data_IF_073459644320
#
_entry.id   IF_073459644320
#
_cell.length_a   1.000
_cell.length_b   1.000
_cell.length_c   1.000
_cell.angle_alpha   90.00
_cell.angle_beta   90.00
_cell.angle_gamma   90.00
#
_symmetry.space_group_name_H-M   'P 1'
#
loop_
_entity.id
_entity.type
_entity.pdbx_description
1 polymer ?
#
# COMPACT_ATOMS: atom_id res chain seq x y z
N UNK A 1 1.56 24.24 -15.11
CA UNK A 1 0.70 23.46 -14.17
C UNK A 1 -0.37 23.45 -13.79
N UNK A 2 -1.07 22.59 -13.56
CA UNK A 2 -2.44 22.39 -13.38
C UNK A 2 -3.45 23.55 -13.01
N UNK A 3 -2.65 23.86 -11.57
CA UNK A 3 -3.20 25.34 -10.67
C UNK A 3 -3.17 25.96 -11.73
N UNK A 4 -2.46 25.97 -12.32
CA UNK A 4 -2.63 28.01 -13.34
C UNK A 4 -3.67 27.98 -14.49
N UNK A 5 -4.21 26.97 -14.90
CA UNK A 5 -5.15 27.30 -15.78
C UNK A 5 -6.73 27.77 -15.13
N UNK A 6 -7.80 27.52 -15.39
CA UNK A 6 -8.81 28.04 -14.74
C UNK A 6 -9.84 26.96 -13.80
N UNK A 7 -9.75 25.81 -14.55
CA UNK A 7 -10.73 24.85 -14.05
C UNK A 7 -10.07 24.57 -12.56
N UNK A 8 -8.60 24.17 -12.58
CA UNK A 8 -8.17 23.32 -11.32
C UNK A 8 -7.62 24.48 -10.19
N UNK A 9 -7.85 25.46 -9.95
CA UNK A 9 -6.75 26.44 -9.34
C UNK A 9 -7.30 26.12 -7.78
N UNK A 10 -6.32 26.00 -6.85
CA UNK A 10 -6.29 26.02 -5.50
C UNK A 10 -7.64 26.84 -4.73
N UNK A 11 -7.69 28.20 -5.01
CA UNK A 11 -9.11 28.91 -4.88
C UNK A 11 -9.60 29.44 -6.36
N UNK A 12 -11.11 29.27 -6.10
CA UNK A 12 -11.79 30.16 -7.09
C UNK A 12 -11.92 29.36 -8.68
N UNK A 13 -11.47 28.10 -8.57
CA UNK A 13 -11.66 27.34 -9.60
C UNK A 13 -12.58 26.88 -9.86
N UNK A 14 -12.51 26.42 -11.59
CA UNK A 14 -14.24 25.96 -11.61
C UNK A 14 -14.98 24.68 -11.07
N UNK A 15 -13.85 24.14 -10.50
CA UNK A 15 -13.89 22.86 -9.77
C UNK A 15 -14.74 23.18 -8.66
N UNK A 16 -14.92 24.01 -7.88
CA UNK A 16 -15.59 24.73 -6.69
C UNK A 16 -16.60 24.82 -6.49
N UNK A 17 -17.04 25.23 -8.79
CA UNK A 17 -18.18 25.90 -8.69
C UNK A 17 -19.87 24.65 -8.78
N UNK A 18 -20.94 25.25 -8.40
CA UNK A 18 -21.81 24.30 -8.80
C UNK A 18 -22.07 23.13 -9.97
N UNK A 19 -21.22 24.15 -11.37
CA UNK A 19 -21.29 23.27 -12.46
C UNK A 19 -19.99 22.20 -12.16
N UNK A 20 -18.77 22.75 -11.74
CA UNK A 20 -17.86 21.90 -11.75
C UNK A 20 -17.54 20.48 -10.50
N UNK A 21 -19.02 20.58 -9.78
CA UNK A 21 -19.18 19.66 -8.76
C UNK A 21 -20.14 18.67 -9.48
N UNK A 22 -21.19 18.98 -10.41
CA UNK A 22 -22.17 18.36 -11.30
C UNK A 22 -21.02 17.50 -11.99
N UNK A 23 -20.29 18.52 -12.57
CA UNK A 23 -19.56 17.73 -13.93
C UNK A 23 -19.10 16.54 -12.99
N UNK A 24 -17.79 16.70 -12.08
CA UNK A 24 -17.09 15.71 -11.55
C UNK A 24 -17.97 14.31 -11.31
N UNK A 25 -18.91 14.64 -10.40
CA UNK A 25 -20.00 13.88 -10.14
C UNK A 25 -20.53 13.26 -11.12
N UNK A 26 -20.98 13.62 -12.39
CA UNK A 26 -21.15 13.10 -12.55
C UNK A 26 -20.24 12.19 -13.85
N UNK A 27 -19.11 12.55 -13.58
CA UNK A 27 -17.74 11.98 -14.84
C UNK A 27 -17.01 10.89 -13.54
N UNK A 28 -17.04 10.98 -12.60
CA UNK A 28 -16.54 9.86 -11.43
C UNK A 28 -17.75 9.04 -11.32
N UNK A 29 -19.01 9.33 -11.45
CA UNK A 29 -20.28 8.21 -11.25
C UNK A 29 -20.38 6.85 -12.83
N UNK A 30 -19.76 7.86 -13.53
CA UNK A 30 -19.49 6.89 -14.84
C UNK A 30 -18.52 6.20 -14.59
N UNK A 31 -16.94 5.90 -13.84
CA UNK A 31 -16.38 5.27 -14.19
C UNK A 31 -16.74 3.91 -12.68
N UNK A 32 -17.68 4.78 -11.93
CA UNK A 32 -18.08 3.92 -10.67
C UNK A 32 -19.18 2.50 -11.12
N UNK A 33 -20.26 3.39 -12.38
CA UNK A 33 -21.07 2.25 -12.59
C UNK A 33 -20.63 1.28 -14.00
N UNK A 34 -19.27 2.02 -14.92
CA UNK A 34 -18.31 0.79 -15.30
C UNK A 34 -18.14 -0.08 -14.31
N UNK A 35 -17.47 -0.08 -13.74
CA UNK A 35 -16.73 -0.75 -12.67
C UNK A 35 -17.79 -1.70 -11.91
N UNK A 36 -18.93 -1.17 -11.78
CA UNK A 36 -19.82 -2.04 -11.25
C UNK A 36 -20.09 -2.94 -11.89
N UNK A 37 -20.73 -2.58 -13.13
CA UNK A 37 -21.52 -3.95 -14.70
C UNK A 37 -20.22 -4.85 -14.74
N UNK A 38 -18.51 -4.38 -14.38
CA UNK A 38 -17.73 -5.55 -15.11
C UNK A 38 -17.70 -6.24 -13.68
N UNK A 39 -17.80 -5.68 -12.54
CA UNK A 39 -17.00 -6.52 -11.51
C UNK A 39 -17.91 -7.71 -11.15
N UNK A 40 -19.53 -7.02 -11.27
CA UNK A 40 -20.92 -7.87 -11.04
C UNK A 40 -20.68 -9.04 -11.94
N UNK A 41 -20.53 -8.77 -13.18
CA UNK A 41 -19.94 -9.63 -13.79
C UNK A 41 -19.22 -10.89 -13.76
N UNK A 42 -18.46 -10.39 -13.54
CA UNK A 42 -16.84 -10.78 -13.04
C UNK A 42 -17.44 -11.76 -11.96
N UNK A 43 -17.73 -11.70 -10.75
CA UNK A 43 -18.29 -12.42 -9.47
C UNK A 43 -19.09 -13.28 -9.71
N UNK A 44 -20.34 -12.59 -10.84
CA UNK A 44 -21.40 -13.87 -11.03
C UNK A 44 -20.63 -15.16 -11.78
N UNK A 45 -19.95 -15.30 -12.95
CA UNK A 45 -19.03 -16.03 -13.43
C UNK A 45 -18.33 -17.05 -12.71
N UNK A 46 -17.81 -15.95 -11.62
CA UNK A 46 -16.84 -17.05 -10.87
C UNK A 46 -17.22 -17.32 -9.80
N UNK A 47 -18.60 -17.39 -9.25
CA UNK A 47 -19.07 -17.28 -7.50
C UNK A 47 -19.16 -18.89 -7.49
N UNK A 48 -19.36 -19.85 -8.23
CA UNK A 48 -18.89 -21.16 -7.78
C UNK A 48 -17.69 -21.69 -7.83
N UNK A 49 -16.50 -20.26 -8.14
CA UNK A 49 -14.64 -21.10 -7.81
C UNK A 49 -13.94 -20.40 -6.75
N UNK A 50 -13.26 -21.59 -6.57
CA UNK A 50 -12.41 -20.32 -5.68
C UNK A 50 -11.30 -19.59 -5.75
N UNK A 51 -12.00 -18.51 -6.85
CA UNK A 51 -11.04 -18.04 -7.68
C UNK A 51 -11.10 -16.40 -6.95
N UNK A 52 -9.91 -15.58 -6.48
CA UNK A 52 -10.47 -14.15 -6.14
C UNK A 52 -10.38 -13.41 -7.35
N UNK A 53 -11.47 -12.08 -7.26
CA UNK A 53 -11.33 -11.35 -8.69
C UNK A 53 -10.52 -10.05 -8.08
N UNK A 54 -9.86 -9.76 -8.66
CA UNK A 54 -9.41 -8.41 -8.38
C UNK A 54 -9.46 -7.31 -9.66
N UNK A 55 -9.56 -5.84 -9.04
CA UNK A 55 -9.33 -5.02 -10.06
C UNK A 55 -8.32 -4.25 -9.77
N UNK A 56 -7.78 -3.67 -10.71
CA UNK A 56 -6.89 -2.68 -10.78
C UNK A 56 -6.93 -0.97 -10.25
N UNK A 57 -6.81 -0.40 -9.47
CA UNK A 57 -6.74 0.89 -9.24
C UNK A 57 -5.64 2.03 -9.49
N UNK A 58 -5.64 2.30 -10.24
CA UNK A 58 -4.05 3.60 -10.36
C UNK A 58 -3.71 4.32 -9.35
N UNK A 59 -2.46 4.83 -8.99
CA UNK A 59 -2.39 5.33 -7.85
C UNK A 59 -1.70 6.78 -8.57
N UNK A 60 -3.02 8.14 -8.34
CA UNK A 60 -2.93 9.15 -9.00
C UNK A 60 -1.95 9.83 -8.57
N UNK A 61 -0.81 9.46 -7.91
CA UNK A 61 -0.19 10.61 -6.56
C UNK A 61 0.46 12.01 -7.11
N UNK A 62 0.45 12.16 -8.09
CA UNK A 62 1.32 13.77 -8.73
C UNK A 62 0.08 14.67 -9.23
N UNK A 63 0.24 15.58 -7.94
CA UNK A 63 -0.31 16.88 -7.62
C UNK A 63 -1.71 16.78 -6.69
N UNK A 64 -1.48 15.65 -5.77
CA UNK A 64 -2.21 15.02 -4.61
C UNK A 64 -2.31 16.12 -3.57
N UNK A 65 -1.08 16.82 -3.60
CA UNK A 65 -0.72 18.05 -2.36
C UNK A 65 -1.51 19.28 -2.82
N UNK A 66 -2.20 19.28 -4.01
CA UNK A 66 -3.00 20.50 -4.25
C UNK A 66 -4.25 20.90 -3.34
N UNK A 67 -5.10 21.41 -3.64
CA UNK A 67 -6.79 21.15 -3.03
C UNK A 67 -7.91 20.28 -3.78
N UNK A 68 -7.25 20.54 -5.07
CA UNK A 68 -8.49 20.03 -6.44
C UNK A 68 -7.93 18.87 -6.67
N UNK A 69 -6.19 17.95 -6.34
CA UNK A 69 -6.39 16.76 -7.04
C UNK A 69 -6.54 16.56 -8.25
N UNK A 70 -5.64 17.16 -9.17
CA UNK A 70 -6.12 17.15 -10.72
C UNK A 70 -6.01 15.40 -11.37
N UNK A 71 -4.99 15.50 -10.93
CA UNK A 71 -4.38 13.81 -11.71
C UNK A 71 -5.40 13.03 -11.20
N UNK A 72 -6.03 13.23 -10.21
CA UNK A 72 -6.92 12.18 -9.95
C UNK A 72 -8.69 12.37 -10.27
N UNK A 73 -9.11 13.92 -9.97
CA UNK A 73 -10.08 14.35 -11.16
C UNK A 73 -10.10 13.80 -12.65
N UNK A 74 -9.07 14.00 -13.07
CA UNK A 74 -8.71 13.97 -14.46
C UNK A 74 -9.25 12.64 -15.25
N UNK A 75 -8.43 11.98 -14.11
CA UNK A 75 -8.54 10.18 -14.13
C UNK A 75 -9.95 9.20 -13.96
N UNK A 76 -10.59 10.40 -13.39
CA UNK A 76 -11.91 10.08 -12.94
C UNK A 76 -12.32 9.76 -11.65
N UNK A 77 -11.36 9.55 -10.58
CA UNK A 77 -11.48 9.34 -9.07
C UNK A 77 -11.70 11.13 -8.52
N UNK A 78 -13.31 11.16 -8.01
CA UNK A 78 -13.68 12.46 -7.75
C UNK A 78 -13.43 12.54 -5.75
N UNK A 79 -11.57 12.99 -6.37
CA UNK A 79 -11.57 12.88 -4.68
C UNK A 79 -10.89 14.37 -4.40
N UNK A 80 -10.63 15.07 -3.50
CA UNK A 80 -10.45 16.43 -3.45
C UNK A 80 -9.80 16.55 -1.51
N UNK A 81 -9.30 17.69 -1.44
CA UNK A 81 -9.03 17.71 0.18
C UNK A 81 -9.97 17.88 0.82
N UNK A 82 -11.45 18.42 0.36
CA UNK A 82 -12.63 17.84 1.50
C UNK A 82 -13.59 16.44 0.72
N UNK A 83 -13.46 16.07 -0.05
CA UNK A 83 -14.22 14.85 -0.77
C UNK A 83 -13.35 13.37 -0.63
N UNK A 84 -13.58 12.60 -0.02
CA UNK A 84 -13.01 11.35 0.24
C UNK A 84 -13.40 10.56 -1.29
N UNK A 85 -12.93 10.68 -2.17
CA UNK A 85 -13.33 10.02 -4.15
C UNK A 85 -13.47 8.65 -3.37
N UNK A 86 -12.19 7.69 -2.83
CA UNK A 86 -12.07 6.39 -2.45
C UNK A 86 -13.06 5.50 -2.48
N UNK A 87 -14.23 6.22 -1.26
CA UNK A 87 -14.72 5.55 -0.59
C UNK A 87 -15.81 4.69 -1.41
N UNK A 88 -16.06 5.71 -2.68
CA UNK A 88 -17.19 4.87 -3.22
C UNK A 88 -16.73 3.83 -4.57
N UNK A 89 -15.15 4.14 -4.62
CA UNK A 89 -14.45 3.06 -5.02
C UNK A 89 -14.37 1.81 -4.45
N UNK A 90 -13.96 1.68 -3.03
CA UNK A 90 -14.13 0.96 -1.97
C UNK A 90 -15.12 0.04 -1.68
N UNK A 91 -16.63 1.04 -1.54
CA UNK A 91 -17.81 0.46 -1.66
C UNK A 91 -18.20 -0.09 -2.63
N UNK A 92 -17.78 -0.02 -4.01
CA UNK A 92 -17.95 -0.60 -5.36
C UNK A 92 -17.50 -2.29 -5.37
N UNK A 93 -15.95 -1.73 -4.89
CA UNK A 93 -15.54 -3.81 -4.99
C UNK A 93 -16.06 -3.97 -3.97
N UNK A 94 -16.60 -3.71 -2.72
CA UNK A 94 -16.93 -4.55 -1.02
C UNK A 94 -17.99 -4.91 -2.16
N UNK A 95 -19.12 -4.39 -2.46
CA UNK A 95 -20.66 -5.22 -2.74
C UNK A 95 -20.67 -6.05 -3.85
N UNK A 96 -19.22 -6.24 -5.01
CA UNK A 96 -19.26 -7.20 -5.53
C UNK A 96 -18.33 -8.13 -5.30
N UNK A 97 -18.03 -7.99 -3.72
CA UNK A 97 -17.14 -9.42 -3.33
C UNK A 97 -15.20 -9.38 -4.02
N UNK A 98 -14.79 -8.54 -4.62
CA UNK A 98 -13.52 -8.07 -5.49
C UNK A 98 -12.53 -7.52 -4.43
N UNK A 99 -11.71 -7.48 -4.84
CA UNK A 99 -9.93 -7.51 -4.41
C UNK A 99 -9.79 -6.08 -5.02
N UNK A 100 -8.89 -5.35 -4.53
CA UNK A 100 -7.99 -4.03 -5.26
C UNK A 100 -6.49 -4.80 -5.38
N UNK A 101 -6.22 -4.29 -6.95
CA UNK A 101 -4.22 -4.04 -6.66
C UNK A 101 -4.22 -3.10 -7.03
N UNK A 102 -3.45 -2.36 -5.99
CA UNK A 102 -2.52 -1.57 -5.69
C UNK A 102 -1.08 -1.16 -6.16
N UNK A 103 -0.79 -0.05 -7.25
CA UNK A 103 0.38 0.20 -7.75
C UNK A 103 1.09 1.27 -6.51
N UNK A 104 2.37 0.82 -6.52
CA UNK A 104 3.29 1.86 -6.35
C UNK A 104 3.63 2.01 -4.77
N UNK A 105 3.52 0.88 -3.98
CA UNK A 105 4.18 0.47 -2.80
C UNK A 105 5.73 0.34 -3.18
N UNK A 106 6.84 0.55 -3.55
CA UNK A 106 7.90 1.58 -3.52
C UNK A 106 7.82 2.67 -4.01
N UNK A 107 6.70 3.83 -3.77
CA UNK A 107 7.29 4.95 -4.03
C UNK A 107 6.94 5.48 -2.50
N UNK A 108 8.02 6.79 -2.34
CA UNK A 108 7.92 7.55 -1.14
C UNK A 108 8.05 9.33 -2.00
N UNK A 109 7.70 10.25 -0.81
CA UNK A 109 7.11 11.54 -1.31
C UNK A 109 8.75 12.16 -1.35
N UNK A 110 9.48 11.28 -0.69
CA UNK A 110 10.98 11.97 -0.41
C UNK A 110 11.85 11.96 -1.63
N UNK A 111 11.25 10.96 -3.23
CA UNK A 111 11.98 10.60 -4.00
C UNK A 111 10.98 11.32 -5.00
N UNK A 112 9.80 12.76 -5.02
CA UNK A 112 9.30 13.30 -5.44
C UNK A 112 9.38 14.57 -5.99
N UNK A 113 9.46 15.12 -6.99
CA UNK A 113 9.60 16.44 -7.28
C UNK A 113 8.77 17.08 -6.32
N UNK A 114 9.27 18.01 -6.15
CA UNK A 114 8.07 19.12 -5.28
C UNK A 114 7.54 20.28 -6.12
N UNK A 115 7.80 19.91 -7.21
CA UNK A 115 7.24 21.14 -8.48
C UNK A 115 5.78 20.33 -8.73
N UNK A 116 5.45 19.21 -9.06
CA UNK A 116 4.40 17.90 -9.08
C UNK A 116 3.43 17.97 -7.79
N UNK A 117 4.12 18.73 -6.30
CA UNK A 117 3.06 18.02 -5.40
C UNK A 117 2.63 16.82 -5.11
N UNK A 118 3.54 16.00 -5.38
CA UNK A 118 3.44 14.45 -5.30
C UNK A 118 3.48 13.84 -4.24
N UNK A 119 2.44 13.42 -3.50
CA UNK A 119 2.01 12.50 -2.30
C UNK A 119 1.55 10.89 -2.22
N UNK A 120 2.40 9.88 -2.66
CA UNK A 120 1.96 8.71 -3.11
C UNK A 120 1.93 8.36 -1.64
N UNK A 121 2.49 8.16 -0.49
CA UNK A 121 2.01 7.90 0.49
C UNK A 121 1.21 8.66 1.21
N UNK A 122 0.71 9.42 0.98
CA UNK A 122 -0.53 9.87 1.89
C UNK A 122 -1.75 9.39 0.96
N UNK A 123 -1.76 9.17 -0.60
CA UNK A 123 -3.07 8.65 -1.08
C UNK A 123 -3.15 7.02 -0.79
N UNK A 124 -1.60 6.40 -0.76
CA UNK A 124 -1.98 5.00 -0.04
C UNK A 124 -2.55 4.89 0.69
N UNK A 125 -2.21 5.92 1.67
CA UNK A 125 -2.75 5.60 3.33
C UNK A 125 -4.50 5.59 3.11
N UNK A 126 -4.82 6.85 2.74
CA UNK A 126 -6.15 7.12 2.04
C UNK A 126 -6.79 6.24 1.13
N UNK A 127 -6.65 5.50 0.43
CA UNK A 127 -7.15 4.03 -0.58
C UNK A 127 -7.11 2.90 0.80
N UNK A 128 -5.79 3.01 1.31
CA UNK A 128 -5.86 1.97 2.45
C UNK A 128 -6.95 1.89 3.38
N UNK A 129 -7.10 2.66 3.87
CA UNK A 129 -8.24 3.67 5.24
C UNK A 129 -9.76 3.10 4.54
N UNK A 130 -10.07 3.88 2.93
CA UNK A 130 -11.34 3.62 2.68
C UNK A 130 -11.64 2.26 2.00
N UNK A 131 -10.37 0.95 1.90
CA UNK A 131 -10.49 -0.35 1.40
C UNK A 131 -11.04 -1.14 2.75
N UNK A 132 -10.41 -0.37 4.07
CA UNK A 132 -10.23 -1.04 5.51
C UNK A 132 -11.69 -1.08 6.22
N UNK A 133 -12.05 0.13 5.57
CA UNK A 133 -13.38 0.12 6.33
C UNK A 133 -14.29 -0.14 5.44
N UNK A 134 -14.56 -0.55 4.40
CA UNK A 134 -15.43 -1.25 3.66
C UNK A 134 -15.01 -3.00 3.64
N UNK A 135 -14.50 -3.28 4.17
CA UNK A 135 -13.67 -4.99 4.00
C UNK A 135 -12.86 -5.14 3.12
N UNK A 136 -12.55 -4.55 1.67
CA UNK A 136 -11.88 -4.71 0.54
C UNK A 136 -10.37 -5.15 0.69
N UNK A 137 -10.19 -6.33 0.03
CA UNK A 137 -8.04 -6.33 0.26
C UNK A 137 -8.02 -6.16 -0.88
N UNK A 138 -6.75 -5.37 -0.52
CA UNK A 138 -5.37 -4.76 -1.02
C UNK A 138 -4.40 -5.54 -1.56
N UNK A 139 -4.12 -6.07 -2.61
CA UNK A 139 -2.70 -6.59 -3.50
C UNK A 139 -1.89 -5.59 -3.50
N UNK A 140 -1.07 -5.27 -3.03
CA UNK A 140 0.00 -4.20 -3.09
C UNK A 140 1.19 -4.67 -4.76
N UNK A 141 1.41 -3.68 -5.10
CA UNK A 141 2.52 -3.81 -6.41
C UNK A 141 3.01 -2.66 -6.81
N UNK A 142 4.79 -3.11 -6.81
CA UNK A 142 5.64 -1.49 -7.70
C UNK A 142 5.30 -1.26 -8.80
N UNK A 143 5.05 0.30 -8.89
CA UNK A 143 5.16 0.94 -10.06
C UNK A 143 6.44 1.02 -11.05
N UNK A 144 7.95 0.90 -10.46
CA UNK A 144 8.99 0.67 -11.40
C UNK A 144 10.33 -0.19 -10.25
N UNK A 145 11.18 -0.91 -11.28
CA UNK A 145 12.41 -1.61 -11.06
C UNK A 145 13.15 -0.69 -10.92
N UNK A 146 13.83 -0.86 -9.50
CA UNK A 146 15.11 -0.21 -9.43
C UNK A 146 15.00 1.55 -8.58
N UNK A 147 13.60 1.44 -8.57
CA UNK A 147 13.43 2.85 -7.32
C UNK A 147 14.29 2.83 -6.09
N UNK A 148 15.25 3.99 -5.76
CA UNK A 148 15.84 3.75 -4.73
C UNK A 148 15.20 3.82 -3.35
N UNK A 149 15.73 3.16 -2.82
CA UNK A 149 15.57 2.03 -1.36
C UNK A 149 14.01 1.46 -1.69
N UNK A 150 13.38 1.31 -3.22
CA UNK A 150 12.30 0.84 -3.15
C UNK A 150 11.70 -0.31 -2.77
N UNK A 151 12.33 -1.82 -2.60
CA UNK A 151 11.86 -2.54 -1.90
C UNK A 151 12.17 -2.57 -0.43
N UNK A 152 12.65 -1.34 0.47
CA UNK A 152 12.79 -1.11 1.71
C UNK A 152 11.21 -0.52 2.26
N UNK A 153 10.27 0.78 1.06
CA UNK A 153 9.41 1.14 0.88
C UNK A 153 8.33 0.59 0.92
N UNK A 154 8.35 -0.69 -0.21
CA UNK A 154 7.73 -2.08 -0.16
C UNK A 154 7.54 -2.54 0.69
N UNK A 155 8.22 -3.04 1.74
CA UNK A 155 8.49 -3.27 2.77
C UNK A 155 7.88 -3.02 4.29
N UNK A 156 7.85 -1.74 3.95
CA UNK A 156 7.21 -0.65 4.88
C UNK A 156 5.84 -0.61 4.44
N UNK A 157 5.30 -0.15 3.93
CA UNK A 157 3.95 -0.59 3.26
C UNK A 157 3.01 -1.53 3.27
N UNK A 158 3.88 -2.69 2.80
CA UNK A 158 3.48 -4.32 3.07
C UNK A 158 3.36 -4.73 4.70
N UNK A 159 4.17 -4.01 6.13
CA UNK A 159 3.88 -4.05 7.09
C UNK A 159 2.90 -3.16 7.56
N UNK A 160 2.39 -1.79 7.12
CA UNK A 160 1.18 -1.27 7.48
C UNK A 160 -0.39 -1.94 7.20
N UNK A 161 -0.91 -1.55 8.41
CA UNK A 161 -2.53 -1.69 8.55
C UNK A 161 -3.27 -1.90 7.00
N UNK A 162 -2.46 -1.21 5.87
CA UNK A 162 -3.39 -1.07 4.79
C UNK A 162 -3.43 -2.06 3.89
N UNK A 163 -2.63 -3.12 3.76
CA UNK A 163 -2.61 -4.04 3.06
C UNK A 163 -3.03 -5.17 3.54
N UNK A 164 -3.47 -6.22 3.02
CA UNK A 164 -4.45 -7.25 4.11
C UNK A 164 -4.65 -8.35 3.30
N UNK A 165 -3.81 -8.24 1.92
CA UNK A 165 -3.81 -9.52 1.01
C UNK A 165 -2.62 -9.94 0.46
N UNK A 166 -1.64 -9.95 -0.63
CA UNK A 166 -0.55 -9.99 -0.85
C UNK A 166 0.08 -9.15 -1.71
N UNK A 167 1.36 -9.33 -2.30
CA UNK A 167 2.20 -8.89 -3.20
C UNK A 167 2.34 -9.32 -4.62
N UNK A 168 2.03 -8.52 -5.50
CA UNK A 168 2.69 -8.73 -7.12
C UNK A 168 3.74 -8.03 -7.39
N UNK A 169 4.77 -8.01 -7.45
CA UNK A 169 6.22 -7.86 -7.88
C UNK A 169 6.16 -7.78 -9.74
N UNK A 170 6.22 -6.59 -10.01
CA UNK A 170 6.20 -6.14 -11.43
C UNK A 170 7.80 -5.19 -11.68
N UNK A 171 8.29 -6.37 -12.36
CA UNK A 171 8.02 -7.27 -13.72
C UNK A 171 9.40 -8.34 -13.23
N UNK A 172 9.08 -9.90 -14.07
CA UNK A 172 10.37 -10.40 -13.87
C UNK A 172 10.68 -10.05 -15.57
N UNK A 173 12.19 -9.88 -15.62
CA UNK A 173 12.78 -9.66 -16.92
C UNK A 173 14.50 -9.61 -16.72
N UNK A 174 14.80 -8.93 -17.54
CA UNK A 174 16.56 -9.28 -17.50
C UNK A 174 17.02 -8.11 -16.78
N UNK A 175 16.18 -7.02 -16.05
CA UNK A 175 16.38 -5.75 -15.64
C UNK A 175 16.58 -6.96 -14.25
N UNK A 176 15.17 -7.23 -13.65
CA UNK A 176 15.05 -8.04 -12.54
C UNK A 176 16.58 -8.99 -11.77
N UNK A 177 16.74 -9.57 -13.27
CA UNK A 177 18.01 -10.40 -12.89
C UNK A 177 19.37 -10.16 -13.25
N UNK A 178 19.62 -8.33 -13.11
CA UNK A 178 20.83 -8.02 -12.94
C UNK A 178 21.44 -8.29 -11.98
N UNK A 179 22.90 -8.30 -11.73
CA UNK A 179 23.38 -8.75 -10.71
C UNK A 179 23.31 -7.82 -9.34
N UNK A 180 22.97 -7.20 -9.81
CA UNK A 180 22.74 -5.11 -9.08
C UNK A 180 21.43 -5.46 -8.30
N UNK A 181 20.33 -6.07 -8.58
CA UNK A 181 18.88 -6.59 -8.40
C UNK A 181 18.79 -7.79 -7.88
N UNK A 182 18.41 -8.42 -8.02
CA UNK A 182 18.80 -9.79 -7.95
C UNK A 182 18.82 -10.13 -6.56
N UNK A 183 20.05 -10.88 -5.98
CA UNK A 183 20.56 -10.23 -4.83
C UNK A 183 19.78 -9.76 -3.58
N UNK A 184 19.47 -8.41 -4.16
CA UNK A 184 18.68 -7.45 -3.20
C UNK A 184 17.20 -7.57 -3.19
N UNK A 185 16.54 -8.42 -4.40
CA UNK A 185 15.25 -9.02 -4.01
C UNK A 185 15.35 -10.35 -3.63
N UNK A 186 16.17 -11.01 -3.38
CA UNK A 186 16.18 -12.34 -2.79
C UNK A 186 16.43 -12.05 -0.77
N UNK A 187 17.75 -11.20 -0.46
CA UNK A 187 17.40 -10.26 0.71
C UNK A 187 16.00 -9.66 1.21
N UNK A 188 15.53 -9.39 0.40
CA UNK A 188 13.98 -8.44 0.46
C UNK A 188 12.66 -9.86 0.93
N UNK A 189 12.89 -11.10 0.00
CA UNK A 189 12.20 -11.79 0.44
C UNK A 189 12.65 -12.65 1.60
N UNK A 190 13.46 -12.73 1.92
CA UNK A 190 13.61 -13.62 2.97
C UNK A 190 13.53 -12.75 4.62
N UNK A 191 13.72 -11.11 4.24
CA UNK A 191 13.39 -10.49 5.21
C UNK A 191 11.77 -10.20 5.53
N UNK A 192 11.05 -10.74 4.59
CA UNK A 192 9.69 -10.62 4.53
C UNK A 192 9.10 -11.76 5.13
N UNK A 193 9.95 -13.05 5.49
CA UNK A 193 9.40 -13.99 5.84
C UNK A 193 9.99 -14.32 7.12
N UNK A 194 10.69 -13.39 7.61
CA UNK A 194 11.75 -13.54 8.84
C UNK A 194 10.94 -12.23 9.92
N UNK A 195 9.94 -12.39 10.79
CA UNK A 195 9.48 -11.44 11.61
C UNK A 195 10.99 -11.21 12.46
N UNK A 196 11.19 -10.17 12.37
CA UNK A 196 12.46 -9.41 13.11
C UNK A 196 12.26 -9.25 14.29
N UNK A 197 13.21 -10.57 15.27
CA UNK A 197 13.01 -10.82 16.44
C UNK A 197 13.70 -9.30 17.15
N UNK A 198 12.41 -8.61 17.62
CA UNK A 198 12.77 -7.58 18.48
C UNK A 198 13.83 -7.56 19.82
N UNK A 199 15.04 -7.08 19.44
CA UNK A 199 16.10 -7.31 20.22
C UNK A 199 15.93 -5.86 21.09
N UNK A 200 15.13 -6.33 22.10
CA UNK A 200 14.34 -5.11 22.75
C UNK A 200 13.96 -5.39 24.10
N UNK A 201 14.84 -6.62 24.46
CA UNK A 201 14.72 -6.95 26.09
C UNK A 201 16.26 -7.65 26.67
N UNK A 202 17.15 -6.80 26.82
CA UNK A 202 17.74 -7.60 27.47
C UNK A 202 17.78 -6.85 29.10
N UNK A 203 18.18 -7.51 29.67
CA UNK A 203 18.55 -7.21 31.52
C UNK A 203 19.77 -6.15 31.53
N UNK A 204 19.42 -4.44 31.71
CA UNK A 204 20.56 -3.82 32.38
C UNK A 204 21.05 -4.52 33.55
N UNK A 205 22.38 -4.27 33.33
CA UNK A 205 23.18 -5.34 34.32
C UNK A 205 23.29 -3.88 35.17
N UNK A 206 22.91 -3.88 36.39
CA UNK A 206 23.11 -2.60 37.45
C UNK A 206 23.95 -3.56 38.25
N UNK A 207 25.26 -3.00 39.17
CA UNK A 207 25.47 -2.67 39.80
C UNK A 207 26.26 -3.99 40.88
N UNK A 208 27.84 -3.75 41.21
CA UNK A 208 28.50 -4.31 42.02
C UNK A 208 28.25 -4.22 43.31
N UNK A 209 27.72 -5.75 44.04
CA UNK A 209 28.00 -6.01 45.59
C UNK A 209 28.89 -7.34 45.25
N UNK A 210 29.89 -6.54 46.95
CA UNK A 210 30.85 -8.02 47.33
C UNK A 210 30.60 -9.01 48.14
N UNK A 211 31.55 -9.96 48.09
CA UNK A 211 31.54 -10.98 48.82
C UNK A 211 30.87 -12.24 49.20
N UNK A 212 31.84 -13.37 49.53
CA UNK A 212 31.96 -14.21 50.13
C UNK A 212 31.08 -15.44 49.76
N UNK A 213 31.72 -16.66 49.97
CA UNK A 213 31.69 -18.30 50.27
C UNK A 213 30.02 -19.01 50.44
N UNK A 214 30.69 -19.63 49.49
CA UNK A 214 30.32 -21.08 50.08
C UNK A 214 29.80 -22.19 48.90
N UNK A 215 31.16 -23.37 49.45
CA UNK A 215 30.47 -24.48 48.08
C UNK A 215 29.54 -25.54 48.60
N UNK A 216 29.43 -26.12 47.68
CA UNK A 216 28.64 -27.68 47.39
C UNK A 216 28.14 -28.01 46.41
N UNK A 217 28.85 -29.06 45.79
CA UNK A 217 28.94 -30.05 45.50
C UNK A 217 27.98 -30.63 44.77
N UNK A 218 28.42 -31.29 43.44
CA UNK A 218 28.07 -32.57 42.28
C UNK A 218 26.75 -32.50 42.42
N UNK A 219 26.28 -33.09 41.23
CA UNK A 219 25.65 -34.45 40.63
C UNK A 219 25.18 -33.91 39.05
N UNK A 220 26.22 -35.10 38.47
CA UNK A 220 25.83 -35.30 37.18
C UNK A 220 24.69 -36.22 37.28
N UNK A 221 23.49 -36.47 35.32
CA UNK A 221 22.91 -37.28 35.26
C UNK A 221 22.92 -36.71 33.78
N UNK A 222 23.25 -37.73 32.91
CA UNK A 222 23.37 -37.73 31.02
C UNK A 222 21.97 -38.19 31.08
N UNK A 223 22.12 -37.38 29.52
CA UNK A 223 21.76 -37.84 28.24
C UNK A 223 20.76 -38.93 28.17
N UNK A 224 19.66 -39.05 27.70
CA UNK A 224 19.59 -39.95 25.96
C UNK A 224 19.06 -39.02 25.08
N UNK A 225 19.27 -39.36 24.08
CA UNK A 225 18.58 -38.70 22.61
C UNK A 225 17.77 -40.28 22.20
N UNK A 226 16.63 -40.49 21.73
CA UNK A 226 16.09 -40.69 20.35
C UNK A 226 15.45 -40.78 19.44
N UNK A 227 15.31 -40.70 18.82
CA UNK A 227 14.29 -40.84 17.26
C UNK A 227 13.79 -41.65 17.05
N UNK A 228 12.48 -41.77 16.58
CA UNK A 228 11.68 -42.48 15.69
C UNK A 228 11.20 -41.51 14.76
#
# INVERSE_FOLDING_TARGET
MPTANTFFKDHGGSWESPYGDFFLSWYSSQLIAHGDRLLSLASSVFSDSAVNIFGKVPLMHSWHGTRSHPSELTAGFYNTATRKGYEEVAEMFARNSCKIILPGMDQSDKYQLKESLSSPESLLAEIGTACNKHGVGISGQNSTVGAPDGLKQIKKNMLSENLNDSFIFQRIGAQFFAPEHFPLFIEFVRKLNQPELHSGNLPTKEGTTTATDSVHTRSNLNIHMQSA
#
